data_IF_454497943920
#
_entry.id   IF_454497943920
#
_cell.length_a   1.000
_cell.length_b   1.000
_cell.length_c   1.000
_cell.angle_alpha   90.00
_cell.angle_beta   90.00
_cell.angle_gamma   90.00
#
_symmetry.space_group_name_H-M   'P 1'
#
loop_
_entity.id
_entity.type
_entity.pdbx_description
1 polymer ?
#
# COMPACT_ATOMS: atom_id res chain seq x y z
N UNK A 1 -42.27 0.67 80.20
CA UNK A 1 -42.41 1.08 79.37
C UNK A 1 -40.86 0.53 78.62
N UNK A 2 -41.24 -0.41 77.51
CA UNK A 2 -40.40 -1.01 76.45
C UNK A 2 -40.31 -0.88 75.10
N UNK A 3 -39.16 -0.06 74.70
CA UNK A 3 -39.23 0.66 73.50
C UNK A 3 -38.38 -0.60 72.75
N UNK A 4 -39.14 -1.43 71.71
CA UNK A 4 -38.41 -1.93 70.87
C UNK A 4 -37.26 -1.38 69.49
N UNK A 5 -36.04 -2.09 68.96
CA UNK A 5 -35.55 -1.26 68.60
C UNK A 5 -35.10 -2.21 67.07
N UNK A 6 -35.82 -1.64 65.81
CA UNK A 6 -35.97 -2.55 65.11
C UNK A 6 -34.75 -2.59 63.85
N UNK A 7 -33.96 -3.64 63.93
CA UNK A 7 -32.67 -3.80 63.27
C UNK A 7 -33.32 -3.77 61.76
N UNK A 8 -32.61 -2.74 60.91
CA UNK A 8 -32.90 -3.14 59.74
C UNK A 8 -31.47 -4.18 59.06
N UNK A 9 -31.35 -4.83 58.54
CA UNK A 9 -30.35 -5.26 57.94
C UNK A 9 -30.49 -5.00 56.45
N UNK A 10 -29.38 -4.26 56.03
CA UNK A 10 -29.16 -4.26 54.66
C UNK A 10 -28.86 -5.06 54.00
N UNK A 11 -29.67 -5.33 52.67
CA UNK A 11 -30.06 -6.15 51.50
C UNK A 11 -28.45 -6.06 50.59
N UNK A 12 -27.82 -7.06 51.01
CA UNK A 12 -26.70 -7.22 50.11
C UNK A 12 -26.90 -7.38 48.91
N UNK A 13 -26.62 -7.05 47.69
CA UNK A 13 -26.74 -6.67 46.34
C UNK A 13 -25.19 -7.17 45.80
N UNK A 14 -25.58 -8.76 44.92
CA UNK A 14 -24.43 -9.42 44.53
C UNK A 14 -23.34 -8.44 43.23
N UNK A 15 -22.74 -8.35 43.56
CA UNK A 15 -21.17 -7.80 43.09
C UNK A 15 -21.39 -8.44 41.64
N UNK A 16 -21.79 -8.24 40.20
CA UNK A 16 -21.77 -9.28 39.35
C UNK A 16 -20.57 -8.65 38.79
N UNK A 17 -19.38 -9.63 38.30
CA UNK A 17 -18.25 -9.05 37.58
C UNK A 17 -18.44 -8.58 36.44
N UNK A 18 -17.94 -7.45 35.67
CA UNK A 18 -17.71 -6.59 34.73
C UNK A 18 -16.87 -7.06 34.18
N UNK A 19 -17.03 -8.17 33.34
CA UNK A 19 -16.47 -8.77 32.58
C UNK A 19 -15.86 -7.89 31.51
N UNK A 20 -14.52 -6.87 31.74
CA UNK A 20 -13.81 -5.98 30.78
C UNK A 20 -13.01 -6.62 30.01
N UNK A 21 -13.62 -7.51 29.02
CA UNK A 21 -13.13 -8.10 27.69
C UNK A 21 -12.56 -6.37 27.18
N UNK A 22 -11.18 -6.85 27.19
CA UNK A 22 -10.60 -5.67 26.66
C UNK A 22 -10.79 -5.52 24.74
N UNK A 23 -11.22 -5.03 24.35
CA UNK A 23 -11.31 -4.44 22.55
C UNK A 23 -10.18 -4.33 21.98
N UNK A 24 -9.50 -6.06 22.11
CA UNK A 24 -8.68 -5.92 21.21
C UNK A 24 -8.69 -5.09 19.87
N UNK A 25 -8.58 -4.08 20.07
CA UNK A 25 -7.75 -3.69 18.23
C UNK A 25 -7.25 -4.08 17.50
N UNK A 26 -8.10 -5.01 16.88
CA UNK A 26 -7.26 -5.93 15.88
C UNK A 26 -6.48 -4.57 14.76
N UNK A 27 -5.40 -4.31 14.93
CA UNK A 27 -4.37 -4.16 14.33
C UNK A 27 -4.88 -4.24 12.80
N UNK A 28 -5.24 -3.94 11.95
CA UNK A 28 -5.52 -4.25 11.18
C UNK A 28 -4.20 -3.99 10.15
N UNK A 29 -3.92 -5.74 10.73
CA UNK A 29 -2.04 -6.31 9.87
C UNK A 29 -2.34 -5.09 8.51
N UNK A 30 -1.67 -4.15 7.85
CA UNK A 30 -1.63 -3.77 6.84
C UNK A 30 -1.09 -5.20 6.03
N UNK A 31 -1.62 -5.97 5.41
CA UNK A 31 -1.31 -7.19 4.26
C UNK A 31 -0.78 -6.18 3.36
N UNK A 32 0.45 -6.00 2.87
CA UNK A 32 0.93 -5.27 1.91
C UNK A 32 0.71 -6.18 0.59
N UNK A 33 0.83 -5.35 -0.52
CA UNK A 33 -0.45 -6.00 -1.68
C UNK A 33 0.89 -5.62 -2.95
N UNK A 34 1.12 -6.62 -4.19
CA UNK A 34 1.96 -6.43 -5.14
C UNK A 34 0.75 -6.55 -6.13
N UNK A 35 1.39 -5.17 -7.02
CA UNK A 35 -0.03 -5.36 -7.95
C UNK A 35 0.48 -4.99 -9.55
N UNK A 36 0.34 -5.28 -10.38
CA UNK A 36 0.74 -4.62 -11.80
C UNK A 36 0.29 -4.02 -12.31
N UNK A 37 0.77 -2.29 -13.20
CA UNK A 37 -0.12 -1.69 -14.00
C UNK A 37 -0.18 -1.96 -15.46
N UNK A 38 -0.59 -1.93 -16.33
CA UNK A 38 -0.24 -1.95 -17.30
C UNK A 38 -0.44 -1.17 -18.33
N UNK A 39 -0.17 -0.16 -18.60
CA UNK A 39 -0.51 1.72 -18.94
C UNK A 39 -0.03 1.86 -20.38
N UNK A 40 -0.49 2.71 -21.33
CA UNK A 40 -0.39 3.24 -22.50
C UNK A 40 0.08 4.54 -22.10
N UNK A 41 1.43 5.24 -22.55
CA UNK A 41 1.96 6.65 -21.94
C UNK A 41 1.03 7.39 -22.47
N UNK A 42 0.19 7.28 -23.37
CA UNK A 42 -0.46 9.04 -23.81
C UNK A 42 -1.84 8.36 -22.95
N UNK A 43 -2.02 8.04 -21.80
CA UNK A 43 -3.58 8.00 -21.08
C UNK A 43 -3.33 8.39 -19.66
N UNK A 44 -4.31 9.77 -19.91
CA UNK A 44 -4.34 10.01 -18.61
C UNK A 44 -5.24 9.52 -17.34
N UNK A 45 -5.58 8.35 -18.10
CA UNK A 45 -6.53 7.02 -16.76
C UNK A 45 -5.37 6.72 -15.62
N UNK A 46 -3.94 6.78 -16.07
CA UNK A 46 -2.92 6.36 -15.29
C UNK A 46 -2.97 7.29 -14.31
N UNK A 47 -2.85 8.83 -14.21
CA UNK A 47 -2.73 9.85 -13.36
C UNK A 47 -4.00 9.75 -12.60
N UNK A 48 -5.19 9.59 -13.36
CA UNK A 48 -6.62 9.70 -12.91
C UNK A 48 -6.46 8.64 -11.74
N UNK A 49 -6.14 6.99 -11.74
CA UNK A 49 -6.46 6.80 -10.54
C UNK A 49 -5.30 6.13 -9.67
N UNK A 50 -4.38 6.21 -10.24
CA UNK A 50 -2.60 6.53 -9.31
C UNK A 50 -2.71 7.53 -8.51
N UNK A 51 -3.03 8.32 -8.57
CA UNK A 51 -2.87 9.90 -8.06
C UNK A 51 -3.66 10.07 -6.56
N UNK A 52 -5.19 9.53 -6.89
CA UNK A 52 -5.75 9.02 -5.57
C UNK A 52 -4.98 8.24 -4.73
N UNK A 53 -4.85 7.03 -5.20
CA UNK A 53 -4.56 5.92 -4.14
C UNK A 53 -3.03 6.41 -3.58
N UNK A 54 -2.12 7.06 -4.09
CA UNK A 54 -0.91 7.74 -3.94
C UNK A 54 -1.23 8.65 -2.60
N UNK A 55 -1.75 9.76 -2.89
CA UNK A 55 -2.77 10.52 -2.32
C UNK A 55 -3.46 9.86 -0.82
N UNK A 56 -4.05 8.46 -1.18
CA UNK A 56 -4.21 7.88 0.22
C UNK A 56 -3.28 7.00 1.01
N UNK A 57 -2.02 6.40 0.30
CA UNK A 57 -0.92 5.81 0.62
C UNK A 57 -0.03 7.18 1.23
N UNK A 58 -0.14 8.03 0.72
CA UNK A 58 1.35 9.21 0.90
C UNK A 58 0.89 9.91 2.20
N UNK A 59 -0.41 9.87 2.66
CA UNK A 59 -0.60 9.86 4.03
C UNK A 59 -0.30 9.81 5.31
N UNK A 60 0.21 8.46 5.10
CA UNK A 60 0.73 7.55 6.15
C UNK A 60 2.26 8.00 6.19
N UNK A 61 2.93 7.88 7.23
CA UNK A 61 4.05 8.20 8.09
C UNK A 61 5.17 7.61 7.13
N UNK A 62 4.97 6.64 6.73
CA UNK A 62 5.70 5.98 5.90
C UNK A 62 6.45 7.41 3.96
N UNK A 63 7.22 6.52 3.65
CA UNK A 63 7.82 7.29 2.18
C UNK A 63 7.08 6.63 1.17
N UNK A 64 7.09 6.89 0.00
CA UNK A 64 7.15 6.53 -1.41
C UNK A 64 8.09 6.70 -1.86
N UNK A 65 8.77 5.17 -2.90
CA UNK A 65 9.58 5.60 -3.60
C UNK A 65 8.99 4.65 -4.85
N UNK A 66 10.18 5.11 -5.85
CA UNK A 66 10.02 5.25 -7.13
C UNK A 66 11.12 4.51 -7.55
N UNK A 67 11.24 3.42 -8.23
CA UNK A 67 12.37 2.71 -8.76
C UNK A 67 12.23 3.08 -10.53
N UNK A 68 13.23 3.43 -10.83
CA UNK A 68 13.80 3.65 -12.62
C UNK A 68 12.71 4.11 -13.15
N UNK A 69 11.94 5.26 -12.73
CA UNK A 69 11.33 5.92 -13.58
C UNK A 69 11.56 5.97 -15.31
N UNK A 70 10.85 5.62 -16.01
CA UNK A 70 11.05 5.99 -17.20
C UNK A 70 10.91 7.33 -17.90
N UNK A 71 9.75 7.93 -17.22
CA UNK A 71 10.68 9.57 -17.17
C UNK A 71 11.15 10.16 -15.58
N UNK A 72 11.92 10.97 -15.65
CA UNK A 72 11.97 11.98 -14.33
C UNK A 72 10.74 12.56 -14.10
N UNK A 73 10.30 12.18 -12.90
CA UNK A 73 8.95 12.92 -12.80
C UNK A 73 9.87 14.95 -12.10
N UNK A 74 9.14 15.74 -12.63
CA UNK A 74 9.37 16.85 -12.13
C UNK A 74 8.77 17.16 -10.76
N UNK A 75 9.40 17.75 -9.80
CA UNK A 75 9.14 18.39 -8.09
C UNK A 75 7.88 19.24 -8.43
N UNK A 76 7.71 20.03 -9.23
CA UNK A 76 6.60 21.01 -9.91
C UNK A 76 5.13 19.86 -9.92
N UNK A 77 5.36 19.21 -10.63
CA UNK A 77 4.58 18.21 -10.97
C UNK A 77 3.78 17.63 -9.33
N UNK A 78 4.57 16.80 -9.02
CA UNK A 78 4.55 15.96 -8.20
C UNK A 78 3.92 17.36 -6.96
N UNK A 79 4.18 18.33 -6.81
CA UNK A 79 3.32 19.61 -5.74
C UNK A 79 2.69 19.69 -6.07
N UNK A 80 1.82 19.75 -7.47
CA UNK A 80 0.28 20.02 -8.53
C UNK A 80 -0.27 19.13 -8.07
N UNK A 81 0.30 17.73 -7.86
CA UNK A 81 -0.63 16.56 -7.71
C UNK A 81 -0.86 16.57 -6.52
N UNK A 82 -0.44 17.70 -5.64
CA UNK A 82 -1.17 17.25 -4.03
C UNK A 82 0.00 16.07 -3.29
N UNK A 83 0.56 15.70 -4.25
CA UNK A 83 1.47 14.68 -2.99
C UNK A 83 2.33 14.60 -2.11
N UNK A 84 2.82 14.43 -1.49
CA UNK A 84 4.00 14.93 -0.24
C UNK A 84 5.16 14.57 -0.80
N UNK A 85 5.66 15.79 -1.29
CA UNK A 85 6.73 16.05 -2.11
C UNK A 85 8.32 15.13 -1.32
N UNK A 86 8.19 15.91 0.17
CA UNK A 86 9.31 15.66 0.74
C UNK A 86 9.16 13.79 1.49
N UNK A 87 8.31 13.47 1.16
CA UNK A 87 8.48 11.75 1.12
C UNK A 87 8.40 11.28 0.14
N UNK A 88 8.86 11.45 -0.46
CA UNK A 88 9.25 10.66 -2.59
C UNK A 88 10.31 10.59 -2.33
N UNK A 89 10.73 9.76 -2.45
CA UNK A 89 12.31 9.28 -2.86
C UNK A 89 12.21 8.89 -4.33
N UNK A 90 13.37 9.40 -5.32
CA UNK A 90 13.29 8.49 -6.67
C UNK A 90 14.73 8.08 -6.52
N UNK A 91 14.79 6.78 -7.48
CA UNK A 91 15.68 6.67 -7.86
C UNK A 91 15.95 5.94 -8.75
N UNK A 92 17.13 7.02 -9.94
CA UNK A 92 17.11 6.76 -11.09
C UNK A 92 18.35 5.52 -11.56
N UNK A 93 18.17 4.86 -12.50
CA UNK A 93 19.37 4.16 -13.16
C UNK A 93 19.50 3.21 -12.48
N UNK A 94 19.11 2.18 -12.19
CA UNK A 94 19.34 1.25 -11.26
C UNK A 94 19.05 -0.22 -12.66
N UNK A 95 19.89 -1.02 -12.74
CA UNK A 95 19.98 -2.04 -14.11
C UNK A 95 19.58 -3.20 -13.86
N UNK A 96 18.28 -3.67 -15.06
CA UNK A 96 18.15 -5.39 -14.57
C UNK A 96 18.02 -5.50 -13.21
N UNK A 97 18.68 -7.09 -12.89
CA UNK A 97 18.66 -7.54 -11.86
C UNK A 97 18.05 -6.48 -10.41
N UNK A 98 19.46 -6.11 -10.56
CA UNK A 98 19.44 -5.44 -9.54
C UNK A 98 18.53 -3.86 -9.07
N UNK A 99 17.58 -3.87 -10.05
CA UNK A 99 16.33 -2.69 -10.02
C UNK A 99 15.19 -4.22 -9.44
N UNK A 100 15.22 -5.31 -9.33
CA UNK A 100 14.28 -6.12 -8.61
C UNK A 100 14.74 -6.62 -7.23
N UNK A 101 15.90 -6.35 -7.14
CA UNK A 101 16.37 -6.70 -5.76
C UNK A 101 16.28 -5.21 -4.56
N UNK A 102 16.93 -4.16 -5.58
CA UNK A 102 16.49 -2.92 -4.84
C UNK A 102 14.56 -2.80 -4.29
N UNK A 103 13.98 -3.35 -5.12
CA UNK A 103 12.48 -3.61 -5.01
C UNK A 103 12.00 -4.04 -3.94
N UNK A 104 12.53 -5.55 -3.72
CA UNK A 104 12.39 -6.20 -3.03
C UNK A 104 13.17 -6.46 -1.56
N UNK A 105 14.24 -5.55 -1.42
CA UNK A 105 14.36 -4.40 -0.30
C UNK A 105 13.81 -3.47 0.21
N UNK A 106 13.12 -2.28 -0.79
CA UNK A 106 12.52 -1.28 0.17
C UNK A 106 11.15 -2.10 0.70
N UNK A 107 10.36 -2.87 0.06
CA UNK A 107 8.94 -3.58 0.14
C UNK A 107 9.58 -4.00 2.00
N UNK A 108 10.54 -5.05 1.88
CA UNK A 108 10.62 -5.68 2.85
C UNK A 108 10.87 -5.04 4.20
N UNK A 109 11.83 -3.55 3.91
CA UNK A 109 12.22 -2.34 4.95
C UNK A 109 10.83 -2.16 5.95
N UNK A 110 9.40 -2.29 5.45
CA UNK A 110 8.66 -1.42 6.23
C UNK A 110 8.63 -0.12 5.77
N UNK A 111 9.94 0.55 5.90
CA UNK A 111 10.06 1.84 5.31
C UNK A 111 9.03 2.87 4.51
N UNK A 112 8.60 2.16 3.14
CA UNK A 112 7.77 2.53 2.55
C UNK A 112 6.28 2.04 2.31
N UNK A 113 5.43 3.30 2.69
CA UNK A 113 4.29 3.03 2.24
C UNK A 113 3.82 2.48 0.80
N UNK A 114 4.56 2.84 -0.25
CA UNK A 114 4.38 2.42 -1.45
C UNK A 114 5.90 2.48 -2.20
N UNK A 115 5.90 1.16 -3.02
CA UNK A 115 6.86 1.45 -4.11
C UNK A 115 6.39 0.86 -5.38
N UNK A 116 6.87 1.70 -6.19
CA UNK A 116 6.75 1.88 -7.87
C UNK A 116 7.74 1.61 -8.55
N UNK A 117 7.86 0.54 -9.12
CA UNK A 117 8.85 0.03 -10.20
C UNK A 117 8.30 0.12 -11.61
N UNK A 118 9.72 0.84 -12.37
CA UNK A 118 9.42 0.31 -13.70
C UNK A 118 10.73 -0.70 -13.89
N UNK A 119 9.92 -2.20 -13.76
CA UNK A 119 11.17 -3.30 -14.24
C UNK A 119 10.96 -3.76 -15.22
N UNK A 120 12.08 -4.56 -15.80
CA UNK A 120 12.53 -5.24 -16.90
C UNK A 120 11.65 -6.61 -16.83
N UNK A 121 10.99 -6.87 -17.84
CA UNK A 121 10.37 -8.42 -17.79
C UNK A 121 10.28 -9.79 -16.58
N UNK A 122 9.83 -9.53 -15.71
CA UNK A 122 9.96 -10.40 -14.20
C UNK A 122 9.43 -11.96 -14.47
N UNK A 123 10.33 -12.82 -14.34
CA UNK A 123 9.99 -14.12 -13.79
C UNK A 123 9.07 -14.23 -12.74
N UNK A 124 8.54 -15.52 -12.68
CA UNK A 124 7.44 -15.95 -11.98
C UNK A 124 8.09 -16.20 -10.36
N UNK A 125 9.23 -16.58 -10.54
CA UNK A 125 10.20 -16.36 -8.92
C UNK A 125 9.96 -14.79 -8.87
N UNK A 126 11.01 -14.47 -9.53
CA UNK A 126 10.83 -12.50 -9.08
C UNK A 126 9.46 -12.25 -8.30
N UNK A 127 8.20 -12.47 -9.04
CA UNK A 127 6.87 -12.07 -8.99
C UNK A 127 6.50 -12.57 -7.32
N UNK A 128 6.92 -13.39 -7.29
CA UNK A 128 6.87 -14.39 -5.78
C UNK A 128 7.27 -13.78 -4.42
N UNK A 129 9.02 -13.53 -5.15
CA UNK A 129 9.98 -12.99 -3.94
C UNK A 129 9.11 -11.48 -3.64
N UNK A 130 8.57 -10.74 -4.72
CA UNK A 130 8.60 -9.38 -4.66
C UNK A 130 6.89 -9.24 -3.27
N UNK A 131 5.89 -10.18 -4.53
CA UNK A 131 4.96 -10.51 -3.31
C UNK A 131 5.19 -10.55 -1.67
N UNK A 132 6.21 -11.58 -1.43
CA UNK A 132 6.49 -11.94 -0.04
C UNK A 132 7.04 -10.87 0.26
N UNK A 133 7.82 -10.09 -0.19
CA UNK A 133 8.34 -9.26 0.40
C UNK A 133 7.46 -7.47 0.66
N UNK A 134 6.76 -7.36 -0.07
CA UNK A 134 5.80 -6.37 -0.01
C UNK A 134 4.25 -6.97 1.58
N UNK A 135 4.22 -8.09 1.42
CA UNK A 135 3.26 -9.12 2.36
C UNK A 135 4.22 -8.50 3.84
N UNK A 136 5.68 -9.11 4.29
CA UNK A 136 6.52 -8.97 5.30
C UNK A 136 6.69 -7.52 5.12
N UNK A 137 6.59 -6.54 4.43
CA UNK A 137 6.92 -5.08 4.71
C UNK A 137 5.64 -4.33 5.03
N UNK A 138 4.28 -5.19 5.02
CA UNK A 138 3.35 -4.47 5.15
C UNK A 138 3.15 -3.22 3.91
N UNK A 139 3.67 -3.50 3.11
CA UNK A 139 4.43 -1.99 1.94
C UNK A 139 3.20 -2.90 0.27
N UNK A 140 2.92 -1.24 -0.09
CA UNK A 140 2.10 -1.74 -1.66
C UNK A 140 2.92 -1.76 -2.72
N UNK A 141 3.33 -2.54 -3.52
CA UNK A 141 4.09 -3.32 -4.13
C UNK A 141 3.64 -2.36 -5.44
N UNK A 142 4.13 -1.44 -6.73
CA UNK A 142 3.15 -1.62 -7.94
C UNK A 142 4.13 -1.54 -9.25
N UNK A 143 3.90 -2.75 -9.91
CA UNK A 143 4.80 -2.95 -11.27
C UNK A 143 4.17 -2.21 -12.59
N UNK A 144 5.38 -0.95 -12.88
CA UNK A 144 4.54 0.09 -13.57
C UNK A 144 4.85 -0.82 -15.51
N UNK A 145 4.25 -1.26 -15.78
CA UNK A 145 4.25 -1.90 -17.50
C UNK A 145 3.99 -0.66 -18.53
N UNK A 146 4.69 0.06 -19.41
CA UNK A 146 4.22 1.10 -20.33
C UNK A 146 4.14 -0.42 -21.08
N UNK A 147 2.74 -0.28 -22.12
CA UNK A 147 2.55 -0.97 -23.38
C UNK A 147 3.16 -0.43 -24.56
N UNK A 148 4.08 -1.31 -25.48
CA UNK A 148 4.84 -0.71 -26.50
C UNK A 148 3.81 -0.73 -27.74
N UNK A 149 4.02 0.85 -27.89
CA UNK A 149 2.47 0.93 -29.20
C UNK A 149 3.09 0.01 -30.08
N UNK A 150 4.08 -0.92 -30.44
CA UNK A 150 4.19 -1.93 -31.41
C UNK A 150 2.98 -3.11 -31.88
N UNK A 151 2.49 -3.22 -31.15
CA UNK A 151 1.42 -4.45 -30.64
C UNK A 151 -0.30 -3.49 -30.77
N UNK A 152 0.11 -2.24 -30.71
CA UNK A 152 -1.58 -2.15 -31.18
C UNK A 152 -2.24 -2.10 -32.59
N UNK A 153 -1.92 -2.79 -33.45
CA UNK A 153 -2.49 -2.92 -34.60
C UNK A 153 -3.89 -3.81 -33.83
N UNK A 154 -4.97 -3.16 -34.08
CA UNK A 154 -6.27 -3.27 -33.61
C UNK A 154 -6.98 -2.34 -32.91
N UNK A 155 -7.78 -1.26 -33.33
CA UNK A 155 -8.37 -0.24 -32.46
C UNK A 155 -9.19 -0.44 -31.53
N UNK A 156 -8.75 -0.90 -29.95
CA UNK A 156 -9.35 -1.13 -28.61
C UNK A 156 -9.30 -0.12 -28.33
N UNK A 157 -10.13 0.91 -27.10
CA UNK A 157 -9.85 1.55 -26.64
C UNK A 157 -8.66 1.45 -25.43
N UNK A 158 -7.61 2.51 -25.14
CA UNK A 158 -6.54 2.26 -23.92
C UNK A 158 -7.33 1.83 -22.70
N UNK A 159 -7.28 0.84 -22.34
CA UNK A 159 -7.73 0.06 -21.56
C UNK A 159 -6.31 -0.48 -20.42
N UNK A 160 -6.40 0.11 -19.20
CA UNK A 160 -5.78 -0.03 -18.36
C UNK A 160 -6.34 -1.36 -17.54
N UNK A 161 -4.96 -2.39 -17.37
CA UNK A 161 -4.99 -3.47 -16.91
C UNK A 161 -4.43 -3.39 -15.33
N UNK A 162 -5.15 -3.57 -14.34
CA UNK A 162 -4.87 -3.91 -13.05
C UNK A 162 -4.79 -5.56 -12.50
N UNK A 163 -3.49 -6.25 -12.68
CA UNK A 163 -3.40 -7.88 -12.13
C UNK A 163 -3.23 -7.44 -10.60
N UNK A 164 -3.71 -7.79 -9.91
CA UNK A 164 -3.89 -7.91 -7.91
C UNK A 164 -3.54 -9.20 -7.98
N UNK A 165 -2.53 -9.50 -6.62
CA UNK A 165 -2.66 -10.72 -6.06
C UNK A 165 -3.88 -11.36 -5.30
N UNK A 166 -4.68 -10.28 -5.35
CA UNK A 166 -5.61 -10.45 -4.23
C UNK A 166 -6.76 -11.82 -4.91
N UNK A 167 -6.59 -11.57 -5.97
CA UNK A 167 -7.68 -12.46 -7.40
C UNK A 167 -7.20 -14.13 -6.98
N UNK A 168 -6.24 -14.85 -6.76
CA UNK A 168 -6.09 -15.98 -6.59
C UNK A 168 -6.43 -16.85 -5.48
#
# INVERSE_FOLDING_TARGET
MRTQRHHHTPLSQPNLPVSRTPMRYDSATHSGLLSEFVYSENQPALTQLLLPLLHHLGTQSRWLLWLTPTQKLSRRWLSQSGLPVDKIVQVNQLQGIASVDAMERALLTGNYSVVLGWLPELSDSDHKRLRVAAEIGGSYGFIMKPLNPSFSMEGHCAEVKIHSSLYH
#
